data_IF_610289023205
#
_entry.id   IF_610289023205
#
_cell.length_a   1.000
_cell.length_b   1.000
_cell.length_c   1.000
_cell.angle_alpha   90.00
_cell.angle_beta   90.00
_cell.angle_gamma   90.00
#
_symmetry.space_group_name_H-M   'P 1'
#
loop_
_entity.id
_entity.type
_entity.pdbx_description
1 polymer ?
#
# COMPACT_ATOMS: atom_id res chain seq x y z
N UNK A 1 34.77 -39.30 -26.44
CA UNK A 1 34.99 -40.64 -26.56
C UNK A 1 33.35 -40.84 -26.34
N UNK A 2 32.92 -42.00 -27.69
CA UNK A 2 31.42 -42.11 -27.56
C UNK A 2 31.46 -43.34 -27.06
N UNK A 3 30.25 -43.98 -26.27
CA UNK A 3 29.58 -45.32 -26.41
C UNK A 3 28.02 -44.88 -26.29
N UNK A 4 27.09 -45.22 -27.37
CA UNK A 4 26.53 -45.74 -27.56
C UNK A 4 25.86 -46.99 -27.06
N UNK A 5 24.65 -47.68 -26.69
CA UNK A 5 24.44 -49.30 -26.74
C UNK A 5 23.02 -49.37 -26.85
N UNK A 6 23.04 -50.75 -27.64
CA UNK A 6 21.97 -50.97 -28.72
C UNK A 6 21.16 -52.20 -28.04
N UNK A 7 19.83 -52.16 -28.40
CA UNK A 7 18.79 -53.16 -27.92
C UNK A 7 19.68 -54.32 -28.52
N UNK A 8 19.17 -55.21 -27.56
CA UNK A 8 18.66 -56.57 -28.74
C UNK A 8 17.29 -56.65 -28.67
N UNK A 9 16.63 -57.64 -29.80
CA UNK A 9 14.82 -57.97 -29.38
C UNK A 9 15.24 -60.01 -29.54
N UNK A 10 14.61 -60.99 -29.19
CA UNK A 10 14.34 -62.22 -29.13
C UNK A 10 12.78 -62.91 -29.11
N UNK A 11 12.38 -63.94 -30.04
CA UNK A 11 11.59 -64.38 -30.06
C UNK A 11 12.10 -65.92 -29.67
N UNK A 12 11.26 -66.94 -29.65
CA UNK A 12 11.39 -68.17 -29.70
C UNK A 12 9.86 -69.31 -29.03
N UNK A 13 9.96 -70.46 -30.02
CA UNK A 13 8.69 -71.44 -29.59
C UNK A 13 8.88 -72.17 -28.43
N UNK A 14 8.05 -73.42 -28.22
CA UNK A 14 7.00 -74.17 -28.92
C UNK A 14 6.70 -74.96 -28.05
N UNK A 15 5.24 -75.63 -28.86
CA UNK A 15 5.33 -77.52 -28.29
C UNK A 15 3.55 -78.11 -27.73
N UNK A 16 3.13 -79.16 -28.42
CA UNK A 16 1.45 -79.98 -27.69
C UNK A 16 1.80 -81.02 -27.34
N UNK A 17 0.93 -81.85 -26.83
CA UNK A 17 0.59 -82.92 -27.30
C UNK A 17 -0.92 -83.23 -26.84
N UNK A 18 -1.40 -84.91 -26.85
CA UNK A 18 -2.44 -85.14 -27.58
C UNK A 18 -3.55 -85.55 -26.89
N UNK A 19 -4.58 -86.45 -28.08
CA UNK A 19 -5.93 -86.72 -28.19
C UNK A 19 -6.40 -88.40 -27.37
N UNK A 20 -7.39 -88.66 -26.98
CA UNK A 20 -8.61 -89.78 -27.31
C UNK A 20 -9.84 -89.57 -27.37
N UNK A 21 -10.32 -90.95 -28.12
CA UNK A 21 -11.98 -90.94 -28.38
C UNK A 21 -12.11 -92.11 -27.27
N UNK A 22 -13.55 -92.52 -26.93
CA UNK A 22 -14.39 -93.21 -28.38
C UNK A 22 -15.88 -92.96 -27.79
N UNK A 23 -17.10 -93.03 -27.92
CA UNK A 23 -18.05 -93.51 -28.60
C UNK A 23 -19.14 -94.39 -27.41
N UNK A 24 -20.39 -94.63 -27.62
CA UNK A 24 -21.93 -94.25 -26.98
C UNK A 24 -22.97 -95.11 -26.87
N UNK A 25 -23.61 -94.81 -25.62
CA UNK A 25 -24.59 -95.95 -25.66
C UNK A 25 -26.09 -95.43 -24.51
N UNK A 26 -27.54 -95.75 -25.25
CA UNK A 26 -28.42 -96.17 -24.22
C UNK A 26 -29.47 -94.45 -24.57
N UNK A 27 -30.30 -94.48 -25.58
CA UNK A 27 -31.32 -93.75 -25.82
C UNK A 27 -32.64 -93.95 -25.52
N UNK A 28 -32.54 -95.08 -24.53
CA UNK A 28 -33.97 -95.91 -23.92
C UNK A 28 -34.78 -95.30 -23.04
N UNK A 29 -34.95 -94.10 -22.41
CA UNK A 29 -35.45 -92.94 -21.52
C UNK A 29 -36.08 -92.63 -21.94
N UNK A 30 -36.66 -92.14 -23.44
CA UNK A 30 -37.49 -92.47 -23.70
C UNK A 30 -39.11 -92.50 -22.64
N UNK A 31 -39.92 -91.09 -22.81
CA UNK A 31 -41.38 -91.13 -23.41
C UNK A 31 -41.72 -91.63 -22.23
N UNK A 32 -41.50 -91.11 -20.81
CA UNK A 32 -42.94 -90.96 -19.48
C UNK A 32 -42.32 -89.89 -18.82
N UNK A 33 -42.94 -88.71 -18.89
CA UNK A 33 -44.07 -88.37 -18.31
C UNK A 33 -44.24 -87.05 -19.99
N UNK A 34 -45.31 -87.06 -20.71
CA UNK A 34 -46.06 -85.90 -21.50
C UNK A 34 -47.37 -85.99 -20.71
N UNK A 35 -47.32 -85.33 -19.78
CA UNK A 35 -49.04 -85.23 -19.45
C UNK A 35 -48.97 -83.95 -18.14
N UNK A 36 -49.71 -83.19 -18.23
CA UNK A 36 -50.61 -82.27 -16.76
C UNK A 36 -49.43 -81.23 -16.36
N UNK A 37 -49.23 -80.24 -17.03
CA UNK A 37 -49.36 -79.32 -16.13
C UNK A 37 -50.60 -78.39 -15.46
N UNK A 38 -50.68 -78.26 -14.28
CA UNK A 38 -49.94 -76.45 -13.81
C UNK A 38 -49.63 -76.10 -12.86
N UNK A 39 -49.44 -74.69 -12.54
CA UNK A 39 -49.25 -74.01 -11.70
C UNK A 39 -48.36 -73.73 -10.21
N UNK A 40 -47.82 -72.29 -10.35
CA UNK A 40 -47.10 -71.29 -9.28
C UNK A 40 -45.97 -72.08 -8.75
N UNK A 41 -45.43 -70.84 -7.85
CA UNK A 41 -43.83 -70.49 -7.58
C UNK A 41 -43.16 -69.61 -6.49
N UNK A 42 -41.85 -69.38 -6.10
CA UNK A 42 -40.74 -68.46 -7.09
C UNK A 42 -39.66 -69.03 -5.99
N UNK A 43 -38.57 -68.29 -7.01
CA UNK A 43 -37.12 -68.11 -5.80
C UNK A 43 -36.51 -69.37 -6.12
N UNK A 44 -34.69 -69.24 -6.15
CA UNK A 44 -33.83 -67.60 -6.39
C UNK A 44 -32.76 -67.74 -7.22
N UNK A 45 -32.16 -66.64 -7.46
CA UNK A 45 -31.76 -66.47 -9.16
C UNK A 45 -29.77 -66.91 -9.19
N UNK A 46 -29.77 -67.52 -10.45
CA UNK A 46 -28.49 -67.43 -10.59
C UNK A 46 -27.75 -66.16 -11.57
N UNK A 47 -26.29 -66.04 -11.92
CA UNK A 47 -26.15 -65.20 -12.68
C UNK A 47 -26.12 -64.82 -14.15
N UNK A 48 -26.36 -63.81 -14.43
CA UNK A 48 -26.09 -63.62 -15.75
C UNK A 48 -24.60 -63.69 -16.66
N UNK A 49 -24.24 -64.02 -17.76
CA UNK A 49 -22.54 -63.95 -18.35
C UNK A 49 -22.38 -62.38 -18.50
N UNK A 50 -20.89 -62.12 -18.44
CA UNK A 50 -20.24 -60.63 -19.00
C UNK A 50 -20.52 -60.87 -20.60
N UNK A 51 -20.90 -59.52 -20.43
CA UNK A 51 -20.62 -58.81 -21.83
C UNK A 51 -20.00 -58.26 -21.80
N UNK A 52 -19.36 -57.56 -22.82
CA UNK A 52 -18.19 -56.19 -22.45
C UNK A 52 -19.03 -55.10 -23.28
N UNK A 53 -19.02 -54.05 -22.64
CA UNK A 53 -19.78 -52.64 -23.17
C UNK A 53 -19.29 -51.62 -22.21
N UNK A 54 -18.95 -50.37 -22.72
CA UNK A 54 -19.02 -48.78 -22.39
C UNK A 54 -17.56 -48.58 -21.44
N UNK A 55 -16.59 -48.88 -22.87
CA UNK A 55 -15.49 -47.57 -22.43
C UNK A 55 -15.58 -46.61 -23.23
N UNK A 56 -16.22 -46.25 -24.20
CA UNK A 56 -16.95 -45.15 -24.65
C UNK A 56 -17.45 -43.70 -24.64
N UNK A 57 -18.18 -44.20 -23.64
CA UNK A 57 -19.25 -43.09 -22.70
C UNK A 57 -18.35 -42.11 -21.83
N UNK A 58 -17.97 -42.96 -20.80
CA UNK A 58 -16.95 -42.27 -20.37
C UNK A 58 -15.87 -41.27 -21.02
N UNK A 59 -15.14 -41.85 -21.77
CA UNK A 59 -14.24 -40.92 -22.52
C UNK A 59 -15.04 -39.62 -23.35
N UNK A 60 -16.58 -39.81 -23.85
CA UNK A 60 -16.95 -39.19 -24.20
C UNK A 60 -17.66 -37.59 -23.30
N UNK A 61 -18.02 -37.97 -22.43
CA UNK A 61 -18.32 -37.53 -20.99
C UNK A 61 -17.20 -36.77 -20.47
N UNK A 62 -15.79 -37.15 -20.41
CA UNK A 62 -14.66 -36.51 -20.19
C UNK A 62 -14.60 -35.52 -20.51
N UNK A 63 -14.59 -35.90 -22.58
CA UNK A 63 -14.53 -34.60 -23.25
C UNK A 63 -15.28 -33.75 -23.50
N UNK A 64 -16.77 -33.72 -23.08
CA UNK A 64 -17.38 -32.86 -23.27
C UNK A 64 -17.35 -32.02 -21.94
N UNK A 65 -16.71 -32.29 -20.76
CA UNK A 65 -16.63 -31.66 -19.35
C UNK A 65 -15.50 -30.35 -19.88
N UNK A 66 -14.35 -31.33 -20.15
CA UNK A 66 -13.25 -30.15 -20.55
C UNK A 66 -13.18 -29.39 -21.56
N UNK A 67 -13.94 -28.93 -22.92
CA UNK A 67 -14.66 -27.94 -23.53
C UNK A 67 -15.60 -27.22 -22.88
N UNK A 68 -16.30 -27.64 -22.08
CA UNK A 68 -17.10 -26.78 -21.04
C UNK A 68 -16.46 -25.96 -20.34
N UNK A 69 -15.21 -26.58 -19.49
CA UNK A 69 -14.46 -25.64 -18.66
C UNK A 69 -13.44 -24.77 -19.06
N UNK A 70 -12.73 -25.33 -20.74
CA UNK A 70 -11.89 -24.40 -21.67
C UNK A 70 -12.70 -23.05 -22.22
N UNK A 71 -14.32 -23.49 -22.83
CA UNK A 71 -15.21 -22.25 -22.81
C UNK A 71 -15.40 -21.15 -21.67
N UNK A 72 -15.64 -21.51 -20.39
CA UNK A 72 -16.00 -21.05 -19.33
C UNK A 72 -14.84 -20.46 -19.10
N UNK A 73 -13.39 -20.67 -18.99
CA UNK A 73 -12.00 -19.79 -18.85
C UNK A 73 -11.75 -19.06 -19.44
N UNK A 74 -11.90 -19.14 -21.54
CA UNK A 74 -12.03 -18.35 -22.92
C UNK A 74 -12.86 -17.41 -22.21
N UNK A 75 -14.21 -17.52 -22.03
CA UNK A 75 -15.02 -16.34 -21.44
C UNK A 75 -14.62 -15.26 -20.41
N UNK A 76 -13.91 -15.62 -19.34
CA UNK A 76 -13.94 -15.52 -18.27
C UNK A 76 -11.88 -14.45 -19.05
N UNK A 77 -11.72 -15.15 -19.82
CA UNK A 77 -10.19 -14.37 -20.09
C UNK A 77 -10.94 -13.36 -21.10
N UNK A 78 -11.78 -13.51 -21.87
CA UNK A 78 -12.16 -12.34 -23.35
C UNK A 78 -13.02 -11.52 -21.88
N UNK A 79 -13.50 -11.83 -20.99
CA UNK A 79 -14.53 -10.80 -20.75
C UNK A 79 -13.27 -9.65 -19.47
N UNK A 80 -12.34 -10.30 -18.75
CA UNK A 80 -11.27 -9.69 -18.10
C UNK A 80 -10.36 -8.80 -19.13
N UNK A 81 -10.02 -9.19 -19.67
CA UNK A 81 -9.59 -8.84 -21.19
C UNK A 81 -10.45 -7.43 -22.03
N UNK A 82 -11.80 -7.93 -22.33
CA UNK A 82 -12.10 -6.53 -22.62
C UNK A 82 -12.43 -5.23 -21.69
N UNK A 83 -12.84 -5.78 -20.50
CA UNK A 83 -12.97 -4.71 -19.04
C UNK A 83 -11.58 -3.95 -19.01
N UNK A 84 -10.71 -4.63 -19.03
CA UNK A 84 -8.97 -4.07 -18.98
C UNK A 84 -9.20 -2.91 -20.87
N UNK A 85 -10.45 -2.91 -21.26
CA UNK A 85 -9.94 -2.24 -23.02
C UNK A 85 -11.38 -1.26 -22.79
N UNK A 86 -11.29 -0.47 -21.61
CA UNK A 86 -11.64 1.16 -21.44
C UNK A 86 -10.59 1.76 -20.81
N UNK A 87 -9.13 1.70 -21.48
CA UNK A 87 -8.41 3.10 -21.44
C UNK A 87 -9.03 3.85 -21.57
N UNK A 88 -9.58 4.96 -21.06
CA UNK A 88 -9.58 6.59 -21.31
C UNK A 88 -8.39 6.97 -20.95
N UNK A 89 -7.24 7.44 -22.13
CA UNK A 89 -6.15 7.88 -21.75
C UNK A 89 -6.29 9.37 -21.55
N UNK A 90 -6.13 9.91 -20.31
CA UNK A 90 -6.44 10.50 -19.77
C UNK A 90 -5.02 11.24 -19.52
N UNK A 91 -4.44 12.24 -20.43
CA UNK A 91 -2.82 12.74 -20.32
C UNK A 91 -2.65 13.20 -18.64
N UNK A 92 -2.29 12.46 -17.82
CA UNK A 92 -1.54 13.09 -16.54
C UNK A 92 -0.18 13.12 -16.89
N UNK A 93 0.34 13.50 -18.14
CA UNK A 93 1.66 14.30 -18.71
C UNK A 93 2.13 15.44 -18.41
N UNK A 94 1.11 16.39 -16.97
CA UNK A 94 1.33 17.48 -16.82
C UNK A 94 1.96 17.49 -15.15
N UNK A 95 2.91 16.40 -14.92
CA UNK A 95 2.97 16.25 -13.33
C UNK A 95 4.22 15.98 -13.18
N UNK A 96 5.20 16.41 -13.27
CA UNK A 96 6.17 16.71 -12.40
C UNK A 96 7.05 18.26 -13.15
N UNK A 97 7.75 19.05 -12.24
CA UNK A 97 8.44 20.15 -13.01
C UNK A 97 9.68 20.24 -13.43
N UNK A 98 9.58 21.23 -14.40
CA UNK A 98 11.40 22.03 -14.74
C UNK A 98 10.99 23.50 -14.30
N UNK A 99 11.98 24.56 -14.03
CA UNK A 99 11.77 25.65 -13.31
C UNK A 99 11.20 26.23 -14.86
N UNK A 100 9.76 26.93 -14.52
CA UNK A 100 9.08 27.61 -15.21
C UNK A 100 8.07 28.22 -14.68
N UNK A 101 6.97 28.93 -13.88
CA UNK A 101 5.91 28.60 -13.03
C UNK A 101 4.83 28.38 -14.09
N UNK A 102 4.15 27.12 -13.30
CA UNK A 102 3.39 26.05 -14.10
C UNK A 102 1.80 27.26 -14.37
N UNK A 103 0.87 26.95 -15.47
CA UNK A 103 -0.40 27.23 -15.16
C UNK A 103 -0.98 26.11 -14.26
N UNK A 104 -1.48 26.35 -13.40
CA UNK A 104 -1.94 25.80 -11.94
C UNK A 104 -2.62 24.53 -12.11
N UNK A 105 -2.15 23.62 -11.29
CA UNK A 105 -2.30 21.99 -11.01
C UNK A 105 -4.18 21.97 -10.61
N UNK A 106 -4.73 21.51 -12.16
CA UNK A 106 -6.28 21.61 -11.72
C UNK A 106 -6.41 20.26 -11.11
N UNK A 107 -6.75 20.28 -10.03
CA UNK A 107 -7.12 19.25 -8.55
C UNK A 107 -8.48 18.80 -9.47
N UNK A 108 -8.21 17.11 -9.54
CA UNK A 108 -9.18 15.89 -9.85
C UNK A 108 -10.39 16.00 -9.21
N UNK A 109 -11.56 15.77 -9.46
CA UNK A 109 -12.80 15.45 -9.10
C UNK A 109 -12.85 14.01 -9.77
N UNK A 110 -13.06 13.32 -8.76
CA UNK A 110 -13.26 11.29 -8.90
C UNK A 110 -14.85 11.24 -8.45
N UNK A 111 -15.39 10.37 -9.38
CA UNK A 111 -16.31 9.63 -9.02
C UNK A 111 -16.05 8.91 -7.98
N UNK A 112 -17.21 8.40 -6.77
CA UNK A 112 -17.10 7.10 -5.72
C UNK A 112 -16.50 5.76 -6.99
N UNK A 113 -17.09 5.32 -7.61
CA UNK A 113 -16.95 4.61 -8.47
C UNK A 113 -15.16 3.83 -9.28
N UNK A 114 -15.08 5.24 -9.54
CA UNK A 114 -13.56 5.30 -9.91
C UNK A 114 -12.42 4.83 -8.71
N UNK A 115 -12.48 5.71 -7.79
CA UNK A 115 -12.05 5.58 -6.49
C UNK A 115 -12.31 3.90 -5.88
N UNK A 116 -13.60 3.40 -5.93
CA UNK A 116 -14.02 1.89 -5.07
C UNK A 116 -13.09 1.03 -6.47
N UNK A 117 -13.06 1.15 -7.51
CA UNK A 117 -12.02 0.33 -8.16
C UNK A 117 -10.83 0.40 -8.13
N UNK A 118 -10.20 1.92 -7.96
CA UNK A 118 -8.69 1.67 -7.78
C UNK A 118 -8.10 1.19 -6.11
N UNK A 119 -9.03 0.98 -5.31
CA UNK A 119 -8.81 0.99 -3.88
C UNK A 119 -9.54 -0.60 -3.52
N UNK A 120 -9.75 -1.41 -4.63
CA UNK A 120 -9.84 -2.23 -4.31
C UNK A 120 -11.27 -3.00 -3.38
N UNK A 121 -12.26 -2.51 -3.99
CA UNK A 121 -13.55 -2.01 -3.24
C UNK A 121 -13.60 -1.47 -1.66
N UNK A 122 -12.34 -0.98 -1.47
CA UNK A 122 -11.96 -0.19 -0.43
C UNK A 122 -12.03 -1.25 0.51
N UNK A 123 -11.30 -2.41 -0.03
CA UNK A 123 -10.45 -3.62 0.69
C UNK A 123 -9.13 -2.87 1.45
N UNK A 124 -8.44 -2.10 0.41
CA UNK A 124 -7.17 -2.47 0.84
C UNK A 124 -6.71 -1.10 1.78
N UNK A 125 -6.94 -1.34 2.97
CA UNK A 125 -6.65 -0.39 3.89
C UNK A 125 -5.01 -0.28 4.34
N UNK A 126 -4.92 1.24 4.58
CA UNK A 126 -3.71 1.63 4.82
C UNK A 126 -3.71 1.81 6.86
N UNK A 127 -4.97 2.19 6.80
CA UNK A 127 -5.00 2.82 8.29
C UNK A 127 -5.98 3.13 8.61
N UNK A 128 -6.81 2.77 9.56
CA UNK A 128 -7.80 3.37 10.45
C UNK A 128 -7.33 4.42 11.48
N UNK A 129 -8.00 5.51 11.37
CA UNK A 129 -8.17 6.49 12.50
C UNK A 129 -9.29 7.03 12.83
N UNK A 130 -9.64 7.97 13.94
CA UNK A 130 -10.25 8.18 14.77
C UNK A 130 -11.78 8.90 13.86
N UNK A 131 -11.84 9.46 12.62
CA UNK A 131 -12.46 10.37 11.76
C UNK A 131 -12.23 10.09 10.65
N UNK A 132 -11.47 9.22 9.82
CA UNK A 132 -11.34 9.07 8.69
C UNK A 132 -10.68 7.24 8.49
N UNK A 133 -10.62 7.01 7.59
CA UNK A 133 -10.37 5.34 6.81
C UNK A 133 -9.33 5.99 6.03
N UNK A 134 -7.85 5.56 5.89
CA UNK A 134 -6.63 5.56 4.97
C UNK A 134 -6.67 4.46 3.77
N UNK A 135 -6.91 4.37 2.64
CA UNK A 135 -7.18 3.51 1.58
C UNK A 135 -5.83 3.77 1.01
N UNK A 136 -5.41 2.48 0.13
CA UNK A 136 -4.34 2.67 -1.09
C UNK A 136 -4.96 2.33 -1.81
N UNK A 137 -4.95 3.05 -3.03
CA UNK A 137 -5.57 2.48 -4.36
C UNK A 137 -4.34 2.71 -5.55
N UNK A 138 -4.48 2.54 -6.53
CA UNK A 138 -4.18 2.49 -7.83
C UNK A 138 -4.92 2.92 -8.94
N UNK A 139 -4.69 4.25 -9.32
CA UNK A 139 -5.56 4.54 -10.99
C UNK A 139 -5.54 3.87 -12.05
N UNK A 140 -6.52 4.28 -12.76
CA UNK A 140 -6.60 3.65 -14.06
C UNK A 140 -5.29 4.03 -14.70
N UNK A 141 -4.17 4.74 -14.30
CA UNK A 141 -3.34 5.56 -15.30
C UNK A 141 -1.70 4.31 -14.54
N UNK A 142 -2.19 3.79 -13.80
CA UNK A 142 -0.92 2.82 -12.88
C UNK A 142 -0.38 4.01 -11.60
N UNK A 143 -0.95 4.83 -11.32
CA UNK A 143 -0.37 5.98 -10.29
C UNK A 143 -1.03 5.23 -9.31
N UNK A 144 -0.37 5.02 -8.32
CA UNK A 144 -0.30 4.69 -6.41
C UNK A 144 -0.90 6.00 -6.21
N UNK A 145 -2.20 5.76 -5.03
CA UNK A 145 -2.68 7.09 -4.38
C UNK A 145 -3.47 6.58 -3.01
N UNK A 146 -3.39 7.42 -1.80
CA UNK A 146 -3.74 7.56 -1.17
C UNK A 146 -5.12 8.28 -0.23
N UNK A 147 -5.87 7.27 -0.15
CA UNK A 147 -7.47 7.83 0.25
C UNK A 147 -8.16 7.86 1.16
N UNK A 148 -8.13 9.09 1.77
CA UNK A 148 -8.87 9.36 2.61
C UNK A 148 -10.20 9.66 2.66
N UNK A 149 -11.09 8.65 3.45
CA UNK A 149 -12.99 8.70 3.40
C UNK A 149 -13.04 9.36 5.04
N UNK A 150 -13.93 9.99 4.90
CA UNK A 150 -14.37 10.18 6.25
C UNK A 150 -15.53 8.92 6.78
N UNK A 151 -15.55 8.34 8.23
CA UNK A 151 -16.22 7.61 8.61
C UNK A 151 -17.61 8.30 8.85
N UNK A 152 -18.22 9.26 8.13
CA UNK A 152 -19.65 9.42 8.11
C UNK A 152 -20.53 9.34 7.10
N UNK A 153 -21.26 7.95 7.35
CA UNK A 153 -22.44 7.14 5.98
C UNK A 153 -23.51 8.36 6.06
N UNK A 154 -23.71 9.42 6.55
CA UNK A 154 -25.01 9.74 5.97
C UNK A 154 -24.67 11.40 5.80
N UNK A 155 -25.58 11.81 4.65
CA UNK A 155 -25.52 13.21 4.63
C UNK A 155 -26.40 14.02 5.55
N UNK A 156 -27.31 13.20 6.17
CA UNK A 156 -27.78 13.72 7.92
C UNK A 156 -26.63 14.36 8.91
N UNK A 157 -25.83 13.83 9.01
CA UNK A 157 -24.67 13.27 9.92
C UNK A 157 -23.44 14.52 9.69
N UNK A 158 -23.44 14.55 8.54
CA UNK A 158 -22.84 15.73 7.90
C UNK A 158 -23.19 17.37 7.58
N UNK A 159 -22.50 17.61 8.85
CA UNK A 159 -23.15 19.12 9.08
C UNK A 159 -22.39 20.30 8.32
N UNK A 160 -23.72 21.29 8.17
CA UNK A 160 -22.76 22.42 7.14
C UNK A 160 -21.26 22.94 7.59
N UNK A 161 -20.70 22.70 9.10
CA UNK A 161 -19.36 23.52 9.08
C UNK A 161 -18.56 22.26 8.43
N UNK A 162 -19.03 21.16 8.79
CA UNK A 162 -18.17 19.71 7.63
C UNK A 162 -18.02 20.32 6.27
N UNK A 163 -18.93 20.14 5.56
CA UNK A 163 -18.40 20.39 4.41
C UNK A 163 -18.04 21.59 4.08
N UNK A 164 -18.21 22.96 4.75
CA UNK A 164 -16.94 23.99 4.92
C UNK A 164 -15.87 23.87 5.05
N UNK A 165 -15.60 22.85 6.19
CA UNK A 165 -14.12 22.60 6.51
C UNK A 165 -13.10 22.25 5.60
N UNK A 166 -14.55 21.06 5.08
CA UNK A 166 -13.96 20.17 3.73
C UNK A 166 -13.41 20.71 2.79
N UNK A 167 -14.64 21.97 2.18
CA UNK A 167 -14.01 22.54 0.84
C UNK A 167 -13.22 23.71 1.27
N UNK A 168 -12.73 24.24 2.30
CA UNK A 168 -11.76 24.94 2.95
C UNK A 168 -10.32 24.14 2.64
N UNK A 169 -10.21 22.90 3.51
CA UNK A 169 -9.01 22.07 3.36
C UNK A 169 -8.93 21.73 1.53
N UNK A 170 -9.71 21.46 1.01
CA UNK A 170 -9.42 20.83 -0.75
C UNK A 170 -8.74 22.05 -0.95
N UNK A 171 -9.97 23.57 -1.17
CA UNK A 171 -9.20 24.73 -1.65
C UNK A 171 -7.79 25.31 -0.80
N UNK A 172 -7.81 25.00 0.16
CA UNK A 172 -6.19 25.45 0.57
C UNK A 172 -5.21 24.38 -0.32
N UNK A 173 -5.08 23.07 0.33
CA UNK A 173 -4.30 22.21 -0.67
C UNK A 173 -4.19 21.84 -2.19
N UNK A 174 -5.45 22.63 -3.02
CA UNK A 174 -5.09 22.55 -4.28
C UNK A 174 -4.00 23.88 -4.72
N UNK A 175 -3.83 24.61 -3.38
CA UNK A 175 -3.08 25.74 -3.89
C UNK A 175 -1.69 25.65 -3.52
N UNK A 176 -1.01 24.72 -2.99
CA UNK A 176 -0.14 24.12 -1.79
C UNK A 176 0.40 23.12 -2.53
N UNK A 177 1.95 23.00 -3.14
CA UNK A 177 2.50 21.89 -4.02
C UNK A 177 3.93 21.45 -3.27
N UNK A 178 4.30 20.98 -2.39
CA UNK A 178 5.66 20.95 -2.31
C UNK A 178 6.36 19.99 -2.67
N UNK A 179 7.59 18.98 -3.01
CA UNK A 179 8.20 17.84 -3.23
C UNK A 179 8.24 17.16 -2.00
N UNK A 180 8.30 17.67 -0.61
CA UNK A 180 8.60 16.74 0.52
C UNK A 180 6.93 17.05 1.12
N UNK A 181 5.86 17.29 0.58
CA UNK A 181 4.63 17.58 0.83
C UNK A 181 3.86 16.00 0.23
N UNK A 182 3.04 15.69 0.78
CA UNK A 182 2.23 14.73 0.08
C UNK A 182 0.69 15.07 -0.45
N UNK A 183 1.07 15.85 -1.50
CA UNK A 183 0.42 17.06 -2.65
C UNK A 183 -1.19 15.90 -2.73
N UNK A 184 -2.13 17.39 -2.86
CA UNK A 184 -3.38 16.48 -2.99
C UNK A 184 -3.45 16.72 -4.62
N UNK A 185 -4.20 15.06 -5.20
CA UNK A 185 -4.43 15.09 -6.86
C UNK A 185 -5.60 15.28 -6.93
N UNK A 186 -6.39 15.23 -6.08
CA UNK A 186 -8.25 15.13 -6.32
C UNK A 186 -8.90 15.11 -5.18
N UNK A 187 -10.48 14.85 -5.31
CA UNK A 187 -11.55 15.01 -3.56
C UNK A 187 -12.76 14.04 -4.64
N UNK A 188 -13.40 13.33 -3.83
CA UNK A 188 -14.75 13.12 -4.31
C UNK A 188 -15.51 12.86 -3.11
N UNK A 189 -16.91 14.10 -3.79
CA UNK A 189 -17.92 14.24 -3.08
C UNK A 189 -19.36 13.76 -3.92
N UNK A 190 -19.72 12.67 -3.20
CA UNK A 190 -21.36 12.01 -3.73
C UNK A 190 -22.37 11.95 -2.72
N UNK A 191 -23.06 11.86 -2.90
CA UNK A 191 -24.41 11.88 -1.75
C UNK A 191 -24.97 10.66 -1.77
N UNK A 192 -24.37 9.83 -2.85
CA UNK A 192 -25.80 8.41 -2.91
C UNK A 192 -24.61 7.53 -3.19
N UNK A 193 -24.30 6.62 -2.72
CA UNK A 193 -23.98 6.94 -0.98
C UNK A 193 -22.87 7.80 -0.48
N UNK A 194 -23.69 8.14 0.80
CA UNK A 194 -22.42 9.63 0.97
C UNK A 194 -21.49 9.45 1.37
N UNK A 195 -20.20 10.33 0.45
CA UNK A 195 -19.08 9.90 0.51
C UNK A 195 -18.04 11.42 0.54
N UNK A 196 -17.17 11.51 1.32
CA UNK A 196 -16.48 12.51 1.04
C UNK A 196 -14.89 12.06 1.58
N UNK A 197 -14.14 12.35 0.51
CA UNK A 197 -12.87 11.68 0.12
C UNK A 197 -11.98 12.87 -0.50
N UNK A 198 -10.33 12.32 -0.09
CA UNK A 198 -9.56 13.33 -0.30
C UNK A 198 -8.40 11.88 -0.88
N UNK A 199 -7.56 12.61 -2.24
CA UNK A 199 -6.92 11.68 -3.23
C UNK A 199 -5.99 12.23 -3.05
N UNK A 200 -4.48 11.41 -2.49
CA UNK A 200 -2.95 12.27 -2.20
C UNK A 200 -2.11 11.06 -2.82
N UNK A 201 -0.69 11.87 -3.21
CA UNK A 201 0.06 10.93 -3.61
C UNK A 201 0.40 9.92 -2.96
N UNK A 202 0.76 8.95 -3.11
CA UNK A 202 1.30 7.14 -1.68
C UNK A 202 2.82 7.30 -2.06
N UNK A 203 3.09 7.57 -0.59
CA UNK A 203 4.42 7.11 0.02
C UNK A 203 4.34 5.67 0.14
N UNK A 204 5.34 4.60 -0.59
CA UNK A 204 5.06 3.12 0.20
C UNK A 204 5.92 2.50 1.07
N UNK A 205 6.77 3.86 1.81
CA UNK A 205 8.05 3.16 2.95
C UNK A 205 7.22 3.22 4.19
N UNK A 206 6.09 3.68 4.51
CA UNK A 206 5.08 4.10 5.57
C UNK A 206 5.55 5.20 6.29
N UNK A 207 5.68 5.44 7.62
CA UNK A 207 5.90 6.49 7.99
C UNK A 207 7.44 6.64 8.83
N UNK A 208 7.57 7.84 9.26
CA UNK A 208 8.90 7.75 9.91
C UNK A 208 9.37 7.12 11.52
N UNK A 209 8.04 7.20 11.80
CA UNK A 209 7.53 6.76 13.48
C UNK A 209 8.09 5.13 12.66
N UNK A 210 7.47 4.39 12.30
CA UNK A 210 7.85 2.67 12.18
C UNK A 210 8.82 2.25 11.95
N UNK A 211 9.67 3.33 11.22
CA UNK A 211 10.88 3.16 11.15
C UNK A 211 12.22 3.47 11.69
N UNK A 212 11.69 4.28 12.81
CA UNK A 212 12.57 4.78 14.07
C UNK A 212 12.10 3.59 15.38
N UNK A 213 10.85 3.50 15.16
CA UNK A 213 10.08 2.50 16.81
C UNK A 213 9.82 1.43 16.37
N UNK A 214 9.60 0.46 15.50
CA UNK A 214 9.24 -0.58 15.15
C UNK A 214 10.91 -1.19 14.63
N UNK A 215 11.11 -2.57 15.52
CA UNK A 215 12.28 -3.47 15.37
C UNK A 215 12.12 -4.00 14.01
N UNK A 216 11.04 -4.71 13.78
CA UNK A 216 10.63 -5.38 12.45
C UNK A 216 10.84 -4.46 10.94
N UNK A 217 11.19 -3.33 11.03
CA UNK A 217 11.40 -2.14 9.78
C UNK A 217 12.79 -1.74 9.49
N UNK A 218 13.27 -1.70 8.80
CA UNK A 218 14.38 -1.24 8.16
C UNK A 218 14.68 -0.25 8.86
N UNK A 219 16.18 -0.05 9.38
CA UNK A 219 16.66 1.30 10.37
C UNK A 219 16.91 2.47 9.58
N UNK A 220 16.69 3.33 9.65
CA UNK A 220 17.25 4.56 8.89
C UNK A 220 18.67 4.84 9.52
N UNK A 221 20.05 4.72 8.61
CA UNK A 221 20.93 5.22 8.79
C UNK A 221 20.92 6.92 9.00
N UNK A 222 22.45 7.14 9.42
CA UNK A 222 22.39 8.58 9.55
C UNK A 222 21.91 9.90 8.38
N UNK A 223 22.69 9.19 7.16
CA UNK A 223 22.67 10.17 6.05
C UNK A 223 21.06 10.24 5.63
N UNK A 224 20.15 9.52 5.85
CA UNK A 224 18.78 9.39 5.45
C UNK A 224 18.45 9.96 6.64
N UNK A 225 18.29 10.00 7.77
CA UNK A 225 17.69 10.62 8.80
C UNK A 225 18.14 12.34 8.57
N UNK A 226 19.62 12.61 8.41
CA UNK A 226 19.25 14.30 7.73
C UNK A 226 18.75 14.59 6.58
N UNK A 227 18.67 13.60 5.73
CA UNK A 227 17.71 14.09 4.66
C UNK A 227 16.26 14.21 4.63
N UNK A 228 15.21 13.45 5.43
CA UNK A 228 14.51 13.05 5.99
C UNK A 228 13.72 14.83 6.71
N UNK A 229 14.94 15.26 7.98
CA UNK A 229 15.32 15.97 8.72
C UNK A 229 15.18 17.43 7.59
N UNK A 230 15.64 17.49 6.67
CA UNK A 230 16.20 18.63 5.71
C UNK A 230 14.99 18.38 5.12
N UNK A 231 14.26 17.53 4.41
CA UNK A 231 13.13 18.11 3.43
C UNK A 231 11.41 18.17 4.48
N UNK A 232 11.61 17.78 5.66
CA UNK A 232 10.40 17.92 6.75
C UNK A 232 11.12 20.09 6.88
N UNK A 233 11.72 20.57 6.51
CA UNK A 233 12.25 21.71 7.30
C UNK A 233 11.93 22.69 6.52
N UNK A 234 12.51 22.57 4.51
CA UNK A 234 12.00 23.09 4.02
C UNK A 234 10.50 23.17 3.15
N UNK A 235 9.94 21.99 3.76
CA UNK A 235 8.27 21.66 3.45
C UNK A 235 7.87 23.08 4.04
N UNK A 236 8.30 22.78 5.67
CA UNK A 236 7.72 23.78 6.74
C UNK A 236 7.67 25.30 6.32
N UNK A 237 9.08 25.63 6.11
CA UNK A 237 9.77 26.72 5.35
C UNK A 237 8.58 27.39 4.53
N UNK A 238 8.31 26.60 3.27
CA UNK A 238 7.76 27.15 2.13
C UNK A 238 5.88 27.40 3.12
N UNK A 239 5.80 26.43 3.65
CA UNK A 239 4.21 26.44 4.33
C UNK A 239 4.25 27.80 5.24
N UNK A 240 5.15 27.99 5.95
CA UNK A 240 5.01 29.05 6.44
C UNK A 240 4.64 30.60 5.62
N UNK A 241 5.83 30.48 4.63
CA UNK A 241 5.65 31.44 3.64
C UNK A 241 4.80 31.38 3.07
N UNK A 242 4.22 30.96 3.08
CA UNK A 242 2.56 31.18 1.93
C UNK A 242 1.63 30.95 3.11
N UNK A 243 1.86 31.38 4.06
CA UNK A 243 0.42 31.42 5.36
C UNK A 243 -0.30 30.23 5.15
N UNK A 244 0.23 29.19 4.97
CA UNK A 244 -0.67 27.55 4.61
C UNK A 244 -1.23 27.53 6.21
N UNK A 245 -2.34 27.73 6.64
CA UNK A 245 -3.15 27.52 7.79
C UNK A 245 -2.81 25.46 8.21
N UNK A 246 -2.24 24.70 7.47
CA UNK A 246 -2.29 23.85 7.08
C UNK A 246 -1.00 22.90 8.17
N UNK A 247 -0.68 22.45 9.38
CA UNK A 247 -0.04 21.27 10.02
C UNK A 247 -0.38 21.50 11.82
N UNK A 248 -1.78 21.10 12.20
CA UNK A 248 -2.36 20.80 13.43
C UNK A 248 -1.40 19.73 14.37
N UNK A 249 -1.29 18.70 13.32
CA UNK A 249 -0.59 17.53 13.77
C UNK A 249 0.76 17.15 13.21
N UNK A 250 1.50 17.57 13.69
CA UNK A 250 2.86 17.74 13.09
C UNK A 250 3.95 16.38 14.16
N UNK A 251 3.69 15.51 13.88
CA UNK A 251 4.98 14.20 14.16
C UNK A 251 5.35 13.39 13.47
N UNK A 252 6.38 12.25 13.62
CA UNK A 252 6.83 11.35 13.11
C UNK A 252 5.78 10.08 12.45
N UNK A 253 4.55 10.17 13.16
CA UNK A 253 3.57 9.42 11.91
C UNK A 253 2.56 10.51 10.94
N UNK A 254 2.78 11.41 11.15
CA UNK A 254 2.56 12.26 9.98
C UNK A 254 3.33 12.55 8.85
N UNK A 255 4.55 12.31 8.67
CA UNK A 255 6.07 11.90 8.07
C UNK A 255 6.21 10.80 7.16
N UNK A 256 5.35 10.68 5.80
CA UNK A 256 5.59 9.35 5.12
C UNK A 256 7.07 9.62 4.22
N UNK A 257 7.37 8.10 4.33
CA UNK A 257 8.79 7.85 3.51
C UNK A 257 8.34 7.37 2.14
N UNK A 258 9.07 8.00 0.49
CA UNK A 258 8.77 7.62 -0.07
C UNK A 258 9.72 6.20 -0.92
N UNK A 259 9.65 5.51 -2.21
CA UNK A 259 11.04 4.62 -2.11
C UNK A 259 12.18 4.59 -2.04
N UNK A 260 12.52 6.11 -2.28
CA UNK A 260 14.12 6.19 -2.25
C UNK A 260 14.24 6.90 -0.51
N UNK A 261 13.48 6.87 0.16
CA UNK A 261 13.34 7.31 1.66
C UNK A 261 13.29 9.10 1.92
N UNK A 262 13.02 9.66 0.81
CA UNK A 262 12.94 11.27 1.09
C UNK A 262 11.39 11.65 1.44
N UNK A 263 11.46 12.30 2.26
CA UNK A 263 10.17 12.75 3.78
C UNK A 263 8.99 13.31 2.29
N UNK A 264 7.84 12.68 2.59
CA UNK A 264 6.54 13.08 2.37
C UNK A 264 5.43 13.63 4.02
N UNK A 265 5.97 15.33 4.23
CA UNK A 265 4.63 15.42 5.31
C UNK A 265 3.83 15.40 4.79
N UNK A 266 2.37 14.81 5.55
CA UNK A 266 1.17 15.00 5.58
C UNK A 266 0.27 15.48 6.22
N UNK A 267 -1.11 16.08 5.44
CA UNK A 267 -2.33 16.50 6.55
C UNK A 267 -3.60 15.68 5.46
N UNK A 268 -3.38 14.64 6.36
CA UNK A 268 -4.57 13.15 6.06
C UNK A 268 -5.64 13.87 6.79
N UNK A 269 -6.05 14.47 7.82
CA UNK A 269 -6.77 14.14 8.62
C UNK A 269 -8.37 15.41 8.20
N UNK A 270 -9.51 14.98 8.81
CA UNK A 270 -10.63 15.88 8.22
C UNK A 270 -10.39 17.25 9.32
N UNK A 271 -10.73 18.56 9.18
CA UNK A 271 -10.63 19.59 9.94
C UNK A 271 -11.66 19.78 10.42
N UNK A 272 -12.06 19.40 11.38
CA UNK A 272 -13.21 19.31 12.29
C UNK A 272 -13.16 20.13 13.35
N UNK A 273 -12.32 20.78 14.24
CA UNK A 273 -12.14 21.80 14.68
C UNK A 273 -12.49 23.53 13.89
N UNK A 274 -12.87 24.84 14.39
CA UNK A 274 -12.29 25.27 14.84
C UNK A 274 -11.94 25.62 16.01
N UNK A 275 -10.79 25.94 16.30
CA UNK A 275 -10.61 26.23 17.73
C UNK A 275 -11.85 27.38 18.29
N UNK A 276 -12.01 26.72 19.57
CA UNK A 276 -13.19 27.24 20.58
C UNK A 276 -12.61 28.30 20.93
N UNK A 277 -12.92 29.74 20.95
CA UNK A 277 -12.36 30.58 20.92
C UNK A 277 -11.24 31.14 22.40
N UNK A 278 -11.41 29.90 23.86
CA UNK A 278 -10.74 29.63 24.74
C UNK A 278 -9.18 28.76 24.32
N UNK A 279 -9.31 27.81 23.58
CA UNK A 279 -8.31 27.07 23.25
C UNK A 279 -7.26 27.66 22.22
N UNK A 280 -7.19 29.28 21.97
CA UNK A 280 -5.92 30.20 21.51
C UNK A 280 -5.19 30.16 22.50
N UNK A 281 -4.50 29.04 22.59
CA UNK A 281 -2.79 29.02 23.49
C UNK A 281 -2.27 30.41 22.53
N UNK A 282 -1.62 30.97 23.38
CA UNK A 282 -0.92 32.16 23.08
C UNK A 282 0.26 32.07 21.89
N UNK A 283 0.35 31.15 21.34
CA UNK A 283 1.74 31.17 20.50
C UNK A 283 0.88 31.34 18.98
N UNK A 284 1.76 31.47 18.19
CA UNK A 284 1.69 31.84 17.08
C UNK A 284 1.52 30.29 16.04
N UNK A 285 0.58 30.50 14.89
CA UNK A 285 0.90 28.87 14.17
C UNK A 285 2.09 28.44 13.91
N UNK A 286 2.62 29.40 13.74
CA UNK A 286 4.48 29.32 13.28
C UNK A 286 5.44 28.75 14.40
N UNK A 287 4.94 29.32 15.68
CA UNK A 287 6.18 28.94 16.90
C UNK A 287 5.37 27.33 17.23
N UNK A 288 4.15 26.75 17.24
CA UNK A 288 3.89 25.89 17.83
C UNK A 288 4.28 24.49 16.54
N UNK A 289 4.46 24.63 14.88
CA UNK A 289 5.05 24.24 13.91
C UNK A 289 6.57 24.28 14.33
N UNK A 290 7.23 25.32 14.71
CA UNK A 290 8.62 25.29 14.71
C UNK A 290 9.24 24.55 16.39
N UNK A 291 8.49 24.26 17.24
CA UNK A 291 8.44 23.70 18.34
C UNK A 291 8.56 22.10 18.04
N UNK A 292 7.38 21.89 17.54
CA UNK A 292 6.68 20.44 16.89
C UNK A 292 7.73 20.14 16.05
N UNK A 293 8.52 20.63 14.66
CA UNK A 293 9.88 20.13 14.19
C UNK A 293 10.90 19.81 15.43
N UNK A 294 11.39 20.89 16.18
CA UNK A 294 12.54 20.35 17.08
C UNK A 294 12.55 18.85 17.94
N UNK A 295 11.14 18.84 17.86
CA UNK A 295 10.47 17.38 18.70
C UNK A 295 10.98 16.21 17.66
N UNK A 296 10.50 16.90 16.09
CA UNK A 296 10.89 15.60 15.52
C UNK A 296 12.15 15.21 15.67
N UNK A 297 13.05 16.39 15.29
CA UNK A 297 14.66 16.62 15.06
C UNK A 297 15.04 15.75 16.30
N UNK A 298 14.71 15.57 17.45
CA UNK A 298 15.11 15.40 18.59
C UNK A 298 14.66 13.67 18.53
N UNK A 299 13.41 13.44 18.30
CA UNK A 299 12.97 11.79 17.92
C UNK A 299 14.14 11.43 16.94
N UNK A 300 13.82 12.18 15.78
CA UNK A 300 15.40 11.82 14.89
C UNK A 300 16.28 11.45 15.11
N UNK A 301 16.90 11.89 15.88
CA UNK A 301 18.87 11.88 16.40
C UNK A 301 18.75 11.17 17.66
N UNK A 302 17.84 10.76 18.47
CA UNK A 302 18.21 9.95 19.58
C UNK A 302 17.15 8.54 19.53
N UNK A 303 16.42 8.48 18.11
CA UNK A 303 15.60 7.15 18.25
C UNK A 303 14.43 6.96 19.21
N UNK A 304 14.25 7.84 20.10
CA UNK A 304 13.36 8.01 21.29
C UNK A 304 12.11 8.30 20.87
N UNK A 305 10.82 7.52 21.80
CA UNK A 305 9.76 7.92 21.14
C UNK A 305 9.53 9.71 21.88
N UNK A 306 8.29 10.55 21.45
CA UNK A 306 8.37 12.05 22.19
C UNK A 306 7.66 11.57 23.67
N UNK A 307 7.09 10.88 23.83
CA UNK A 307 6.86 10.50 25.30
C UNK A 307 6.51 8.75 25.18
N UNK A 308 7.15 8.57 26.40
CA UNK A 308 6.90 7.06 27.43
C UNK A 308 6.51 7.01 28.22
N UNK A 309 6.08 5.85 29.26
CA UNK A 309 6.07 5.44 30.37
C UNK A 309 7.12 5.48 31.12
N UNK A 310 8.06 5.01 30.58
CA UNK A 310 8.96 4.52 31.98
C UNK A 310 10.32 6.23 31.16
N UNK A 311 10.47 6.71 30.81
CA UNK A 311 11.43 7.94 30.42
C UNK A 311 10.33 9.16 30.47
N UNK A 312 9.43 9.37 30.28
CA UNK A 312 8.48 10.32 30.73
C UNK A 312 8.73 11.04 29.14
N UNK A 313 8.17 12.67 29.16
CA UNK A 313 8.28 13.59 28.09
C UNK A 313 10.05 13.48 27.45
N UNK A 314 10.20 12.89 26.20
CA UNK A 314 11.46 13.39 25.29
C UNK A 314 12.16 14.68 25.65
N UNK A 315 11.81 15.17 25.53
CA UNK A 315 12.47 17.35 26.26
C UNK A 315 12.71 17.27 27.23
N UNK A 316 12.02 16.63 28.23
CA UNK A 316 12.34 16.97 29.70
C UNK A 316 13.88 15.59 29.66
N UNK A 317 13.44 14.48 29.62
CA UNK A 317 15.06 14.08 29.38
C UNK A 317 15.97 14.66 28.51
N UNK A 318 15.76 15.20 27.09
CA UNK A 318 16.68 15.57 26.58
C UNK A 318 17.12 16.88 27.23
N UNK A 319 17.15 17.48 27.93
CA UNK A 319 17.25 18.80 28.80
C UNK A 319 18.36 19.06 29.14
N UNK A 320 18.79 17.68 29.89
CA UNK A 320 20.20 17.73 30.52
C UNK A 320 21.24 17.63 29.64
N UNK A 321 20.80 17.28 27.97
CA UNK A 321 22.17 17.64 27.43
C UNK A 321 21.99 18.70 26.23
N UNK A 322 21.04 19.13 26.27
CA UNK A 322 20.53 20.42 25.48
C UNK A 322 21.33 21.71 26.29
N UNK A 323 21.02 21.95 28.23
CA UNK A 323 21.47 22.69 28.49
C UNK A 323 23.14 22.57 29.06
N UNK A 324 23.69 21.77 28.42
CA UNK A 324 25.37 21.35 28.41
C UNK A 324 26.09 20.18 29.79
N UNK A 325 24.74 20.05 30.52
CA UNK A 325 25.09 19.09 31.76
C UNK A 325 24.98 17.77 31.43
N UNK A 326 25.56 17.53 30.39
CA UNK A 326 25.94 15.77 29.78
C UNK A 326 26.12 15.71 28.18
N UNK A 327 27.14 15.06 28.07
CA UNK A 327 27.57 14.61 26.95
C UNK A 327 26.83 14.40 25.83
N UNK A 328 26.17 15.38 24.65
CA UNK A 328 25.39 15.67 23.33
C UNK A 328 25.75 14.43 22.67
N UNK A 329 26.76 13.62 22.59
CA UNK A 329 27.21 12.05 21.97
C UNK A 329 26.40 11.20 22.86
N UNK A 330 26.04 10.96 23.91
CA UNK A 330 25.23 10.72 24.77
C UNK A 330 23.57 10.35 24.45
N UNK A 331 23.13 11.12 23.51
CA UNK A 331 21.70 11.76 22.99
C UNK A 331 21.40 10.87 22.41
N UNK A 332 22.75 10.85 21.42
CA UNK A 332 21.77 9.90 19.72
C UNK A 332 21.51 8.30 19.96
N UNK A 333 20.68 7.83 18.97
CA UNK A 333 20.76 6.41 18.77
C UNK A 333 21.66 5.96 18.87
N UNK A 334 21.55 4.44 19.94
CA UNK A 334 23.12 3.64 19.55
C UNK A 334 23.03 2.50 18.53
N UNK A 335 21.44 2.70 17.94
CA UNK A 335 21.58 1.87 16.87
C UNK A 335 22.47 2.61 15.88
N UNK A 336 22.74 3.62 15.81
CA UNK A 336 23.44 4.62 14.95
C UNK A 336 25.14 4.12 14.85
N UNK A 337 25.98 2.94 13.74
CA UNK A 337 27.35 2.68 13.76
C UNK A 337 28.28 4.16 13.79
N UNK A 338 27.49 5.50 13.42
CA UNK A 338 29.02 6.39 13.25
C UNK A 338 28.29 7.65 12.91
N UNK A 339 28.10 8.64 13.59
CA UNK A 339 27.60 9.97 13.58
C UNK A 339 28.61 11.02 13.34
N UNK A 340 28.88 11.77 12.84
CA UNK A 340 30.46 13.31 12.68
C UNK A 340 29.28 14.14 13.93
N UNK A 341 30.30 14.60 14.53
CA UNK A 341 30.35 15.47 16.06
C UNK A 341 29.85 16.62 15.76
N UNK A 342 30.40 17.25 14.48
CA UNK A 342 29.85 18.56 14.13
C UNK A 342 28.53 18.52 13.61
N UNK A 343 28.00 17.47 13.30
CA UNK A 343 26.35 17.33 12.87
C UNK A 343 25.57 17.31 14.34
N UNK A 344 26.20 16.46 14.92
CA UNK A 344 25.71 16.64 16.43
C UNK A 344 25.31 18.04 17.42
N UNK A 345 26.56 18.68 17.32
CA UNK A 345 26.89 20.00 17.70
C UNK A 345 25.57 20.77 17.00
N UNK A 346 26.02 20.96 15.72
CA UNK A 346 24.98 21.90 15.02
C UNK A 346 23.49 21.89 14.68
N UNK A 347 22.81 20.30 14.82
CA UNK A 347 21.39 19.77 15.39
C UNK A 347 21.30 20.33 16.71
N UNK A 348 21.97 19.71 17.48
CA UNK A 348 21.65 20.35 18.73
C UNK A 348 21.55 22.00 19.28
N UNK A 349 22.07 22.91 18.49
CA UNK A 349 21.75 24.04 18.48
C UNK A 349 20.15 24.37 17.59
N UNK A 350 20.19 23.63 16.32
CA UNK A 350 18.54 23.82 15.68
C UNK A 350 17.39 23.77 16.65
N UNK A 351 17.87 22.32 17.49
CA UNK A 351 17.03 21.81 18.44
C UNK A 351 16.77 22.51 19.57
N UNK A 352 17.73 23.15 20.20
CA UNK A 352 17.51 24.99 21.51
C UNK A 352 16.36 25.92 20.55
N UNK A 353 17.17 26.19 19.34
CA UNK A 353 16.47 27.65 18.63
C UNK A 353 14.98 27.13 18.78
N UNK A 354 14.91 25.87 18.38
CA UNK A 354 13.03 25.61 18.32
C UNK A 354 12.47 25.41 19.60
N UNK A 355 12.75 24.61 20.70
CA UNK A 355 12.20 24.67 22.03
C UNK A 355 12.19 25.75 23.04
N UNK A 356 12.40 26.69 22.73
CA UNK A 356 12.67 27.89 23.76
C UNK A 356 11.94 28.41 24.02
N UNK A 357 10.98 28.59 25.41
CA UNK A 357 9.96 28.87 25.90
C UNK A 357 9.26 30.06 25.04
N UNK A 358 10.23 30.81 24.88
CA UNK A 358 9.42 32.39 24.80
C UNK A 358 9.56 32.40 23.23
N UNK A 359 8.54 32.44 22.53
CA UNK A 359 8.08 32.54 21.31
C UNK A 359 8.65 33.95 19.99
N UNK A 360 9.22 35.13 21.30
CA UNK A 360 10.06 36.32 20.57
C UNK A 360 11.86 35.80 20.34
N UNK A 361 12.36 34.80 21.00
CA UNK A 361 13.27 33.94 20.85
C UNK A 361 13.85 33.19 20.23
N UNK A 362 12.43 32.18 19.43
CA UNK A 362 12.23 31.30 19.05
C UNK A 362 12.93 31.21 17.30
N UNK A 363 13.45 30.72 16.86
CA UNK A 363 14.02 30.32 15.20
C UNK A 363 12.53 30.37 14.59
N UNK A 364 12.93 31.23 13.37
CA UNK A 364 11.74 30.57 12.02
C UNK A 364 11.87 30.10 11.21
N UNK A 365 11.02 28.88 10.71
CA UNK A 365 11.14 28.08 9.83
C UNK A 365 12.03 28.34 8.77
N UNK A 366 12.28 29.54 8.17
CA UNK A 366 13.33 30.07 7.37
C UNK A 366 14.82 29.87 7.59
N UNK A 367 15.01 29.77 9.25
CA UNK A 367 16.77 30.23 9.92
C UNK A 367 16.76 28.84 9.92
N UNK A 368 15.65 28.20 10.85
CA UNK A 368 16.17 26.72 10.50
C UNK A 368 16.49 25.57 9.58
N UNK A 369 15.61 26.40 8.59
CA UNK A 369 16.17 25.50 7.33
C UNK A 369 16.94 25.72 6.60
N UNK A 370 17.47 27.25 6.62
CA UNK A 370 18.96 27.73 6.47
C UNK A 370 19.90 27.04 7.32
N UNK A 371 19.78 26.60 8.54
CA UNK A 371 20.97 25.65 9.63
C UNK A 371 20.78 24.34 9.27
N UNK A 372 19.61 23.83 8.44
CA UNK A 372 19.56 22.34 8.32
C UNK A 372 20.25 22.72 6.92
N UNK A 373 20.40 23.07 6.34
CA UNK A 373 21.09 23.77 4.87
C UNK A 373 22.59 23.60 5.05
N UNK A 374 22.90 24.34 6.33
CA UNK A 374 24.19 24.63 6.36
C UNK A 374 25.46 23.38 7.01
N UNK A 375 24.84 22.78 7.73
CA UNK A 375 24.93 21.91 8.79
C UNK A 375 25.03 20.77 8.19
N UNK A 376 24.32 20.14 7.31
CA UNK A 376 23.95 18.88 6.19
C UNK A 376 24.41 18.76 5.26
N UNK A 377 24.88 19.78 4.70
CA UNK A 377 25.15 20.19 3.14
C UNK A 377 24.14 19.66 2.43
N UNK A 378 23.17 19.00 2.53
CA UNK A 378 22.01 18.82 1.59
C UNK A 378 21.27 19.93 1.30
N UNK A 379 21.13 20.10 0.00
CA UNK A 379 20.49 21.31 -0.82
C UNK A 379 18.81 20.74 -0.87
N UNK A 380 18.11 21.85 -0.88
CA UNK A 380 16.70 21.32 -0.94
C UNK A 380 16.05 20.28 -2.31
N UNK A 381 16.88 20.34 -3.44
CA UNK A 381 16.91 19.54 -4.99
C UNK A 381 17.69 17.73 -3.99
N UNK A 382 18.42 17.80 -3.36
CA UNK A 382 18.81 16.74 -3.05
C UNK A 382 17.80 15.89 -1.43
N UNK A 383 16.71 16.73 -1.32
CA UNK A 383 16.14 16.73 -0.16
C UNK A 383 14.58 15.85 -0.58
N UNK A 384 14.64 16.21 -1.80
CA UNK A 384 13.46 16.35 -2.66
C UNK A 384 13.68 14.54 -3.11
N UNK A 385 12.14 14.04 -2.99
CA UNK A 385 12.47 12.47 -3.97
C UNK A 385 12.76 12.37 -5.26
N UNK A 386 13.83 11.53 -5.72
CA UNK A 386 14.00 11.20 -6.76
C UNK A 386 13.13 10.75 -7.71
N UNK A 387 13.29 10.86 -8.93
CA UNK A 387 12.56 10.34 -10.21
C UNK A 387 12.27 9.01 -10.09
N UNK A 388 11.34 8.25 -10.11
CA UNK A 388 11.71 6.70 -9.85
C UNK A 388 12.40 6.30 -10.93
N UNK A 389 13.29 5.10 -11.39
CA UNK A 389 13.73 4.88 -12.92
C UNK A 389 12.28 4.31 -13.51
N UNK A 390 11.52 4.16 -13.20
CA UNK A 390 10.22 3.44 -14.08
C UNK A 390 9.84 4.69 -14.95
N UNK A 391 10.03 6.17 -14.46
CA UNK A 391 9.68 7.16 -15.56
C UNK A 391 10.62 7.59 -16.64
N UNK A 392 11.76 6.98 -16.79
CA UNK A 392 12.41 6.81 -17.88
C UNK A 392 12.23 5.56 -18.93
N UNK A 393 11.61 5.06 -18.16
CA UNK A 393 10.85 3.47 -19.22
C UNK A 393 9.53 4.27 -19.82
N UNK A 394 8.78 4.70 -19.13
CA UNK A 394 7.65 5.26 -19.66
C UNK A 394 8.08 6.31 -20.62
N UNK A 395 8.58 7.12 -20.69
CA UNK A 395 9.36 8.10 -21.54
C UNK A 395 10.02 7.26 -23.13
N UNK A 396 10.56 5.79 -22.92
CA UNK A 396 10.67 5.54 -23.79
C UNK A 396 9.80 4.79 -24.60
N UNK A 397 8.74 4.08 -23.85
CA UNK A 397 7.60 3.77 -24.69
C UNK A 397 6.90 4.33 -25.61
N UNK A 398 7.02 5.90 -25.20
CA UNK A 398 6.16 7.09 -25.92
C UNK A 398 7.09 7.38 -26.73
N UNK A 399 8.16 7.47 -27.10
CA UNK A 399 8.99 8.16 -28.15
C UNK A 399 9.33 6.83 -29.75
#
# INVERSE_FOLDING_TARGET
MHKHKTLPVQDDKETLPPNREVNPRNWRLLARELAQSPNRPPSSPLPPPHQSRSKTHVVILLSTAGSVCFLIVAFLIYWYSNRAKKVVVMPLTGLSTKGSKPPGRRLLVFKRSELEAACEDFCNIVGSFSNFTLYKGTLSSGVEVAVTSTLIAYTKDWLARDETQFRKKVSVLSNFNHNNFMNLLGHCNENEPFTRMLVFEYAPNGTLFEHLHIKEVEQLNWSVRLRIAAGVAYCLEQMMQLNCPILQNLNSSSIYLTEDYAAKVSDLEFWNKQPDADEASEGSNESIIVYKFGIVLLEIISGRLPYSEDDGLLVLWASSYLNGSRSIKDMVDETLNSVPEEDIIGLTEIIRSCIIDDPEKQATMTEVASQMRLITAIPPDAACPKLSPLWWAELQIVS
#
